data_IF_701365257385
#
_entry.id   IF_701365257385
#
_cell.length_a   1.000
_cell.length_b   1.000
_cell.length_c   1.000
_cell.angle_alpha   90.00
_cell.angle_beta   90.00
_cell.angle_gamma   90.00
#
_symmetry.space_group_name_H-M   'P 1'
#
loop_
_entity.id
_entity.type
_entity.pdbx_description
1 polymer ?
#
# COMPACT_ATOMS: atom_id res chain seq x y z
N UNK A 1 62.84 4.30 41.41
CA UNK A 1 61.97 3.61 39.93
C UNK A 1 60.85 3.51 40.22
N UNK A 2 59.01 4.17 40.18
CA UNK A 2 59.19 4.55 38.95
C UNK A 2 57.94 5.32 39.56
N UNK A 3 58.11 6.91 39.08
CA UNK A 3 57.00 7.54 39.04
C UNK A 3 56.04 8.14 38.21
N UNK A 4 54.61 7.51 38.20
CA UNK A 4 53.58 7.20 37.69
C UNK A 4 52.85 8.56 37.57
N UNK A 5 53.24 9.33 36.57
CA UNK A 5 52.26 10.75 36.10
C UNK A 5 51.02 10.00 35.48
N UNK A 6 49.90 10.79 35.74
CA UNK A 6 48.41 10.50 35.58
C UNK A 6 48.00 11.25 34.52
N UNK A 7 48.30 11.33 33.51
CA UNK A 7 47.81 12.54 32.42
C UNK A 7 46.41 12.53 31.99
N UNK A 8 45.24 13.30 32.89
CA UNK A 8 44.18 13.10 32.62
C UNK A 8 43.34 13.79 31.16
N UNK A 9 43.21 13.19 30.18
CA UNK A 9 42.89 13.67 29.10
C UNK A 9 41.38 14.36 29.10
N UNK A 10 41.61 15.18 29.31
CA UNK A 10 40.06 16.19 29.54
C UNK A 10 39.29 16.05 28.02
N UNK A 11 38.80 15.01 27.85
CA UNK A 11 37.55 15.27 26.69
C UNK A 11 36.82 16.10 26.66
N UNK A 12 37.23 17.72 26.01
CA UNK A 12 36.57 18.56 25.52
C UNK A 12 35.50 18.66 24.76
N UNK A 13 34.17 17.75 25.02
CA UNK A 13 33.11 17.60 24.31
C UNK A 13 32.28 18.63 23.68
N UNK A 14 32.86 19.29 22.26
CA UNK A 14 32.50 20.48 22.24
C UNK A 14 30.74 20.43 21.49
N UNK A 15 29.98 20.84 22.58
CA UNK A 15 28.80 20.88 22.45
C UNK A 15 28.55 22.20 22.00
N UNK A 16 28.33 21.90 20.53
CA UNK A 16 27.88 22.78 19.02
C UNK A 16 26.09 23.00 19.33
N UNK A 17 25.89 23.68 19.95
CA UNK A 17 24.29 24.36 20.01
C UNK A 17 23.94 23.69 18.55
N UNK A 18 22.87 22.59 18.60
CA UNK A 18 22.09 22.45 17.27
C UNK A 18 21.32 24.11 17.30
N UNK A 19 21.30 24.63 16.98
CA UNK A 19 20.86 25.82 16.24
C UNK A 19 19.42 25.24 15.86
N UNK A 20 18.13 25.58 17.05
CA UNK A 20 16.94 25.12 16.97
C UNK A 20 16.63 25.67 15.44
N UNK A 21 16.74 24.81 14.27
CA UNK A 21 16.30 25.42 12.91
C UNK A 21 14.66 26.06 13.01
N UNK A 22 14.37 27.42 12.31
CA UNK A 22 13.38 28.24 12.56
C UNK A 22 12.33 27.14 11.09
N UNK A 23 11.75 26.33 11.84
CA UNK A 23 11.06 25.47 10.73
C UNK A 23 9.92 26.02 10.05
N UNK A 24 9.50 27.60 10.09
CA UNK A 24 8.87 28.58 9.55
C UNK A 24 8.74 28.38 7.80
N UNK A 25 8.11 29.14 7.14
CA UNK A 25 7.67 29.13 5.78
C UNK A 25 9.08 29.31 5.18
N UNK A 26 9.86 29.52 5.37
CA UNK A 26 11.39 29.22 4.73
C UNK A 26 11.35 27.88 4.12
N UNK A 27 11.51 27.02 5.45
CA UNK A 27 11.61 25.79 5.13
C UNK A 27 10.60 25.17 4.60
N UNK A 28 9.02 25.05 4.67
CA UNK A 28 8.23 24.78 3.48
C UNK A 28 8.82 25.21 2.12
N UNK A 29 8.78 26.46 1.94
CA UNK A 29 9.33 26.96 0.78
C UNK A 29 10.34 26.03 -0.07
N UNK A 30 11.42 25.87 0.75
CA UNK A 30 12.67 25.04 0.07
C UNK A 30 12.19 24.13 -0.94
N UNK A 31 10.87 23.27 -0.02
CA UNK A 31 10.44 22.09 -0.63
C UNK A 31 9.16 22.11 -1.33
N UNK A 32 8.86 23.25 -1.70
CA UNK A 32 8.01 23.72 -2.87
C UNK A 32 8.25 24.63 -4.01
N UNK A 33 9.90 25.16 -3.77
CA UNK A 33 10.73 25.61 -4.61
C UNK A 33 11.31 24.41 -5.44
N UNK A 34 11.63 23.07 -4.62
CA UNK A 34 11.95 22.09 -5.04
C UNK A 34 10.92 21.29 -5.82
N UNK A 35 9.53 21.43 -5.60
CA UNK A 35 8.60 20.97 -6.25
C UNK A 35 8.56 21.61 -7.55
N UNK A 36 8.35 22.76 -7.62
CA UNK A 36 8.44 23.51 -8.83
C UNK A 36 9.14 23.31 -9.84
N UNK A 37 10.76 23.16 -9.38
CA UNK A 37 12.04 22.37 -9.95
C UNK A 37 11.93 21.40 -10.73
N UNK A 38 11.24 19.96 -10.25
CA UNK A 38 11.03 19.17 -10.74
C UNK A 38 10.23 18.79 -11.46
N UNK A 39 9.11 20.00 -11.24
CA UNK A 39 7.88 19.97 -12.20
C UNK A 39 7.80 20.23 -13.71
N UNK A 40 9.12 21.16 -13.40
CA UNK A 40 9.53 22.53 -14.81
C UNK A 40 9.54 21.45 -16.24
N UNK A 41 9.18 21.90 -17.51
CA UNK A 41 9.12 20.86 -18.52
C UNK A 41 10.86 20.78 -18.71
N UNK A 42 11.15 19.51 -19.13
CA UNK A 42 12.78 19.01 -19.84
C UNK A 42 13.41 19.08 -18.04
N UNK A 43 12.75 18.95 -16.76
CA UNK A 43 13.48 18.60 -15.99
C UNK A 43 14.19 17.07 -15.80
N UNK A 44 15.53 17.00 -15.66
CA UNK A 44 15.92 15.69 -15.40
C UNK A 44 16.28 15.76 -13.56
N UNK A 45 15.43 14.39 -12.90
CA UNK A 45 15.08 14.20 -11.95
C UNK A 45 16.51 13.06 -11.35
N UNK A 46 17.18 12.93 -10.55
CA UNK A 46 17.85 11.59 -10.20
C UNK A 46 17.01 11.74 -9.17
N UNK A 47 16.20 9.98 -9.21
CA UNK A 47 15.65 10.00 -7.66
C UNK A 47 16.24 9.51 -6.71
N UNK A 48 17.54 9.31 -6.89
CA UNK A 48 18.54 8.69 -5.27
C UNK A 48 19.14 10.54 -4.86
N UNK A 49 19.46 11.48 -5.70
CA UNK A 49 19.53 12.54 -5.07
C UNK A 49 18.47 13.19 -4.44
N UNK A 50 16.89 13.01 -5.19
CA UNK A 50 15.94 13.30 -4.63
C UNK A 50 15.46 13.14 -3.27
N UNK A 51 15.60 11.86 -3.45
CA UNK A 51 15.34 11.48 -2.13
C UNK A 51 16.25 11.58 -1.23
N UNK A 52 17.48 11.87 -0.97
CA UNK A 52 18.41 12.15 -0.31
C UNK A 52 18.44 13.91 0.25
N UNK A 53 17.83 14.34 -0.88
CA UNK A 53 17.66 15.77 -0.64
C UNK A 53 15.99 15.97 0.66
N UNK A 54 15.13 14.90 0.42
CA UNK A 54 14.28 14.70 1.13
C UNK A 54 14.38 14.80 3.09
N UNK A 55 15.57 13.46 3.07
CA UNK A 55 15.90 13.11 3.81
C UNK A 55 16.49 13.87 4.93
N UNK A 56 17.35 14.95 3.68
CA UNK A 56 18.30 16.03 4.97
C UNK A 56 17.64 17.04 4.87
N UNK A 57 16.45 17.59 4.15
CA UNK A 57 15.68 18.23 4.51
C UNK A 57 14.91 18.18 5.79
N UNK A 58 14.21 16.98 5.45
CA UNK A 58 12.84 16.46 6.86
C UNK A 58 14.09 16.45 8.37
N UNK A 59 14.74 16.30 8.18
CA UNK A 59 16.17 15.50 9.31
C UNK A 59 16.03 17.85 10.54
N UNK A 60 15.88 18.32 9.65
CA UNK A 60 16.23 19.99 10.05
C UNK A 60 14.77 20.58 10.42
N UNK A 61 13.46 19.78 10.39
CA UNK A 61 11.71 20.41 10.80
C UNK A 61 11.46 18.69 10.66
N UNK A 62 11.41 18.13 11.53
CA UNK A 62 10.43 16.69 11.69
C UNK A 62 9.48 17.38 11.76
N UNK A 63 9.07 17.68 12.86
CA UNK A 63 8.13 18.38 13.37
C UNK A 63 6.88 19.23 12.76
N UNK A 64 7.38 19.50 11.50
CA UNK A 64 6.45 20.49 10.74
C UNK A 64 5.35 19.77 9.82
N UNK A 65 4.23 19.99 10.07
CA UNK A 65 3.34 18.91 9.50
C UNK A 65 3.36 19.11 8.07
N UNK A 66 3.47 20.19 7.38
CA UNK A 66 3.24 20.77 5.89
C UNK A 66 4.84 20.22 5.38
N UNK A 67 5.62 20.63 5.97
CA UNK A 67 6.95 19.87 5.40
C UNK A 67 6.78 18.71 5.06
N UNK A 68 6.42 18.15 6.21
CA UNK A 68 6.54 16.53 6.34
C UNK A 68 5.89 16.00 5.02
N UNK A 69 4.07 16.62 5.10
CA UNK A 69 3.64 16.11 3.71
C UNK A 69 4.11 16.76 2.85
N UNK A 70 4.62 17.60 2.49
CA UNK A 70 5.56 18.14 1.38
C UNK A 70 6.43 17.08 1.03
N UNK A 71 7.50 16.63 1.97
CA UNK A 71 8.38 15.48 1.66
C UNK A 71 8.07 13.74 1.59
N UNK A 72 6.64 13.59 1.92
CA UNK A 72 5.54 12.98 1.18
C UNK A 72 5.19 12.87 -0.13
N UNK A 73 5.01 13.51 -0.77
CA UNK A 73 4.97 14.10 -2.64
C UNK A 73 6.10 13.88 -2.76
N UNK A 74 7.42 14.54 -2.42
CA UNK A 74 8.70 14.68 -2.89
C UNK A 74 9.36 13.34 -3.57
N UNK A 75 9.14 12.52 -1.89
CA UNK A 75 9.11 10.81 -1.77
C UNK A 75 8.60 10.21 -3.01
N UNK A 76 7.22 10.56 -3.00
CA UNK A 76 6.73 9.49 -3.97
C UNK A 76 7.11 10.05 -5.77
N UNK A 77 7.62 11.39 -5.83
CA UNK A 77 8.42 11.56 -7.28
C UNK A 77 9.67 10.91 -7.35
N UNK A 78 10.19 10.66 -6.56
CA UNK A 78 11.78 9.86 -7.00
C UNK A 78 11.49 8.69 -6.84
N UNK A 79 10.10 8.00 -5.75
CA UNK A 79 9.95 6.28 -5.68
C UNK A 79 9.46 5.76 -7.23
N UNK A 80 9.06 7.01 -7.75
CA UNK A 80 7.97 6.54 -9.36
C UNK A 80 9.21 6.64 -10.29
N UNK A 81 10.08 7.37 -10.27
CA UNK A 81 11.28 7.16 -11.22
C UNK A 81 12.33 6.08 -10.84
N UNK A 82 12.61 5.63 -9.54
CA UNK A 82 13.79 4.81 -8.62
C UNK A 82 13.94 3.51 -9.43
N UNK A 83 14.35 3.05 -10.48
CA UNK A 83 14.90 1.88 -11.36
C UNK A 83 15.16 0.64 -10.10
N UNK A 84 15.65 0.97 -9.12
CA UNK A 84 16.69 -0.45 -8.31
C UNK A 84 15.31 -0.52 -7.05
N UNK A 85 14.93 -2.23 -7.29
CA UNK A 85 13.66 -2.26 -6.14
C UNK A 85 14.35 -2.61 -4.54
N UNK A 86 15.76 -2.35 -4.36
CA UNK A 86 16.54 -2.25 -3.22
C UNK A 86 15.89 -0.80 -2.41
N UNK A 87 16.70 -0.08 -3.51
CA UNK A 87 15.98 1.27 -3.73
C UNK A 87 14.41 1.92 -3.52
N UNK A 88 13.84 1.62 -4.30
CA UNK A 88 12.14 1.78 -4.24
C UNK A 88 11.78 1.40 -2.35
N UNK A 89 12.35 0.17 -2.18
CA UNK A 89 12.18 -0.46 -0.97
C UNK A 89 12.60 0.56 0.35
N UNK A 90 13.83 1.30 -0.09
CA UNK A 90 14.05 2.28 1.10
C UNK A 90 13.16 3.31 0.76
N UNK A 91 12.52 4.05 -0.25
CA UNK A 91 11.81 5.00 -0.37
C UNK A 91 10.34 5.12 0.08
N UNK A 92 9.81 3.76 0.04
CA UNK A 92 8.66 3.42 0.69
C UNK A 92 8.43 3.10 1.96
N UNK A 93 9.46 2.84 2.45
CA UNK A 93 9.50 2.78 3.91
C UNK A 93 9.73 4.21 4.47
N UNK A 94 10.52 5.00 4.18
CA UNK A 94 10.76 6.53 4.43
C UNK A 94 9.54 6.95 4.08
N UNK A 95 8.41 6.76 2.81
CA UNK A 95 7.45 7.45 2.75
C UNK A 95 6.58 7.41 3.83
N UNK A 96 6.35 5.74 4.14
CA UNK A 96 5.58 5.66 5.32
C UNK A 96 5.90 6.40 6.49
N UNK A 97 6.85 6.59 6.94
CA UNK A 97 7.90 6.81 8.47
C UNK A 97 7.21 8.55 8.34
N UNK A 98 7.46 8.99 7.13
CA UNK A 98 6.69 10.74 7.03
C UNK A 98 5.26 10.45 7.02
N UNK A 99 4.05 9.78 6.43
CA UNK A 99 3.46 9.57 6.26
C UNK A 99 3.04 9.47 8.12
N UNK A 100 3.04 8.56 8.63
CA UNK A 100 3.03 8.18 9.76
C UNK A 100 3.21 9.43 10.90
N UNK A 101 4.38 10.42 10.30
CA UNK A 101 4.51 11.28 11.27
C UNK A 101 3.65 12.62 11.13
N UNK A 102 3.19 12.58 9.81
CA UNK A 102 2.12 14.02 9.29
C UNK A 102 1.27 13.50 9.78
N UNK A 103 0.40 12.53 9.99
CA UNK A 103 -0.97 11.82 10.20
C UNK A 103 -0.91 12.43 11.85
N UNK A 104 0.34 11.75 12.69
CA UNK A 104 0.32 12.32 14.28
C UNK A 104 0.29 13.56 14.41
N UNK A 105 0.54 14.56 13.86
CA UNK A 105 0.76 15.88 13.98
C UNK A 105 -0.86 16.54 13.20
N UNK A 106 -1.42 15.49 12.57
CA UNK A 106 -2.30 16.34 11.78
C UNK A 106 -3.37 16.53 12.60
N UNK A 107 -4.38 18.27 12.28
CA UNK A 107 -5.40 18.93 12.90
C UNK A 107 -6.48 19.40 11.97
N UNK A 108 -7.28 18.74 12.01
CA UNK A 108 -8.34 19.12 11.11
C UNK A 108 -8.83 20.57 11.20
N UNK A 109 -8.21 21.03 12.26
CA UNK A 109 -8.91 22.85 12.13
C UNK A 109 -7.09 23.53 11.50
N UNK A 110 -6.52 23.25 11.00
CA UNK A 110 -4.84 23.49 10.28
C UNK A 110 -5.77 24.64 8.52
N UNK A 111 -5.00 25.70 8.58
CA UNK A 111 -5.78 26.37 7.50
C UNK A 111 -4.33 26.16 6.35
N UNK A 112 -4.32 26.45 5.20
CA UNK A 112 -3.43 25.86 4.37
C UNK A 112 -2.97 26.74 3.98
N UNK A 113 -1.43 27.14 4.06
CA UNK A 113 -0.29 28.12 3.97
C UNK A 113 -0.41 28.41 2.05
N UNK A 114 0.01 29.64 2.44
CA UNK A 114 0.07 30.23 1.01
C UNK A 114 1.37 30.30 0.83
N UNK A 115 2.05 29.82 -0.54
CA UNK A 115 3.24 29.52 -1.02
C UNK A 115 3.78 30.40 -2.13
N UNK A 116 5.05 30.80 -2.54
CA UNK A 116 4.92 31.73 -3.66
C UNK A 116 5.96 30.48 -4.91
N UNK A 117 5.11 30.69 -6.18
CA UNK A 117 5.63 30.21 -6.97
C UNK A 117 7.03 30.91 -7.75
N UNK A 118 7.83 30.35 -8.64
CA UNK A 118 8.85 31.01 -9.22
C UNK A 118 8.79 32.15 -10.27
N UNK A 119 7.36 32.83 -10.33
CA UNK A 119 7.03 33.56 -11.23
C UNK A 119 6.45 34.93 -9.86
N UNK A 120 6.47 34.17 -8.45
CA UNK A 120 5.79 35.31 -7.61
C UNK A 120 4.81 35.11 -6.91
N UNK A 121 4.12 34.05 -7.48
CA UNK A 121 2.38 34.23 -7.84
C UNK A 121 2.09 33.59 -6.50
N UNK A 122 1.10 34.40 -5.56
CA UNK A 122 1.00 33.20 -4.47
C UNK A 122 -0.10 31.91 -4.80
N UNK A 123 -0.05 31.10 -4.10
CA UNK A 123 -0.78 29.84 -4.38
C UNK A 123 -1.55 29.09 -2.97
N UNK A 124 -2.48 28.98 -3.23
CA UNK A 124 -2.69 28.35 -1.47
C UNK A 124 -2.60 26.98 -1.71
N UNK A 125 -1.80 25.84 -0.52
CA UNK A 125 -1.91 24.71 -1.04
C UNK A 125 -1.89 23.93 0.50
N UNK A 126 -2.74 22.56 -0.09
CA UNK A 126 -2.86 21.47 1.57
C UNK A 126 -2.24 20.59 0.88
N UNK A 127 -0.94 20.36 1.58
CA UNK A 127 0.16 19.23 1.31
C UNK A 127 0.17 17.91 2.09
N UNK A 128 -0.94 18.14 2.86
CA UNK A 128 -1.91 16.87 3.33
C UNK A 128 -3.01 16.07 2.57
N UNK A 129 -3.49 16.89 1.28
CA UNK A 129 -4.09 15.83 0.37
C UNK A 129 -3.40 15.63 -0.64
N UNK A 130 -2.19 16.32 -0.79
CA UNK A 130 -1.18 16.13 -1.70
C UNK A 130 -0.73 14.56 -1.46
N UNK A 131 -0.12 14.55 -0.03
CA UNK A 131 0.56 13.23 0.72
C UNK A 131 -0.64 11.79 0.29
N UNK A 132 -1.68 12.37 0.99
CA UNK A 132 -2.49 10.88 0.93
C UNK A 132 -2.76 10.72 -0.46
N UNK A 133 -3.17 11.32 -1.54
CA UNK A 133 -3.10 10.96 -3.08
C UNK A 133 -2.15 10.79 -3.44
N UNK A 134 -0.41 10.78 -3.23
CA UNK A 134 0.89 10.29 -3.09
C UNK A 134 1.01 8.84 -2.68
N UNK A 135 0.31 9.00 -1.62
CA UNK A 135 -0.30 7.36 -0.86
C UNK A 135 -1.03 6.10 -2.25
N UNK A 136 -2.12 7.09 -2.45
CA UNK A 136 -2.92 6.01 -3.48
C UNK A 136 -2.37 5.84 -5.14
N UNK A 137 -1.62 6.55 -5.28
CA UNK A 137 -1.40 7.13 -6.54
C UNK A 137 0.14 6.67 -6.75
N UNK A 138 0.73 6.35 -5.93
CA UNK A 138 2.17 6.32 -6.23
C UNK A 138 2.94 4.94 -5.26
N UNK A 139 2.64 5.35 -3.93
CA UNK A 139 3.56 4.54 -3.06
C UNK A 139 2.86 2.95 -2.76
N UNK A 140 1.55 2.77 -2.67
CA UNK A 140 0.78 1.80 -2.68
C UNK A 140 0.79 0.70 -4.07
N UNK A 141 0.63 1.50 -5.06
CA UNK A 141 1.21 1.10 -6.38
C UNK A 141 2.56 0.55 -6.79
N UNK A 142 3.51 1.41 -6.47
CA UNK A 142 5.03 0.65 -6.48
C UNK A 142 4.89 -0.46 -5.48
N UNK A 143 4.44 -0.51 -4.37
CA UNK A 143 4.58 -1.38 -3.36
C UNK A 143 3.65 -2.89 -4.32
N UNK A 144 2.72 -2.75 -4.51
CA UNK A 144 2.15 -3.57 -5.04
C UNK A 144 2.89 -4.57 -6.16
N UNK A 145 3.02 -3.43 -7.27
CA UNK A 145 4.18 -4.07 -8.16
C UNK A 145 5.61 -4.68 -7.71
N UNK A 146 5.87 -4.46 -6.64
CA UNK A 146 7.10 -5.21 -5.98
C UNK A 146 6.61 -6.51 -5.61
N UNK A 147 5.54 -6.35 -4.99
CA UNK A 147 4.89 -7.55 -4.29
C UNK A 147 4.47 -9.02 -5.34
N UNK A 148 3.88 -8.62 -6.51
CA UNK A 148 3.21 -9.13 -7.71
C UNK A 148 4.86 -9.61 -8.63
N UNK A 149 6.33 -9.07 -8.15
CA UNK A 149 6.97 -9.45 -9.02
C UNK A 149 7.97 -10.23 -7.32
N UNK A 150 7.33 -11.05 -6.30
CA UNK A 150 8.16 -11.31 -5.11
C UNK A 150 8.85 -10.99 -4.57
N UNK A 151 9.36 -9.68 -5.02
CA UNK A 151 10.21 -9.04 -4.36
C UNK A 151 10.10 -8.36 -2.97
N UNK A 152 8.88 -8.84 -2.45
CA UNK A 152 8.61 -8.13 -0.67
C UNK A 152 8.00 -9.22 -0.24
N UNK A 153 8.57 -9.19 0.96
CA UNK A 153 7.70 -9.84 1.85
C UNK A 153 6.76 -9.41 2.77
N UNK A 154 5.32 -9.71 2.49
CA UNK A 154 3.87 -9.06 3.04
C UNK A 154 3.81 -8.32 4.20
N UNK A 155 4.66 -8.82 5.30
CA UNK A 155 4.57 -8.02 7.17
C UNK A 155 4.62 -7.06 7.10
N UNK A 156 5.84 -6.39 6.39
CA UNK A 156 7.03 -5.15 6.82
C UNK A 156 7.41 -4.13 5.87
N UNK A 157 6.18 -2.81 5.67
CA UNK A 157 6.67 -2.04 5.28
C UNK A 157 6.28 -0.96 6.06
N UNK A 158 7.27 0.05 6.41
CA UNK A 158 6.90 0.70 8.10
C UNK A 158 7.43 1.27 8.96
N UNK A 159 8.41 0.17 9.08
CA UNK A 159 9.23 -0.03 10.53
C UNK A 159 9.11 -1.06 11.52
N UNK A 160 9.10 -1.32 12.71
CA UNK A 160 9.03 -2.34 13.35
C UNK A 160 7.99 -2.76 13.46
N UNK A 161 7.40 -4.16 13.19
CA UNK A 161 5.84 -4.66 12.78
C UNK A 161 5.21 -4.44 13.52
N UNK A 162 5.31 -3.82 14.66
CA UNK A 162 4.55 -3.95 16.24
C UNK A 162 3.61 -2.29 16.31
N UNK A 163 4.23 -1.47 15.05
CA UNK A 163 3.71 0.39 14.88
C UNK A 163 2.93 0.51 13.86
N UNK A 164 1.88 0.98 14.09
CA UNK A 164 0.77 1.65 12.79
C UNK A 164 1.70 2.63 12.06
N UNK A 165 1.60 2.42 10.52
CA UNK A 165 2.16 3.17 9.47
C UNK A 165 1.98 4.39 9.44
N UNK A 166 0.44 4.52 9.79
CA UNK A 166 -0.39 5.50 9.70
C UNK A 166 -0.63 6.33 10.97
N UNK A 167 0.25 6.11 12.21
CA UNK A 167 -0.15 7.37 13.10
C UNK A 167 -1.88 7.03 13.33
N UNK A 168 -1.89 8.31 14.43
CA UNK A 168 -3.07 8.08 15.16
C UNK A 168 -4.19 8.66 14.32
N UNK A 169 -4.22 9.34 13.15
CA UNK A 169 -5.68 9.45 12.21
C UNK A 169 -5.92 8.28 11.28
N UNK A 170 -6.89 7.71 12.02
CA UNK A 170 -7.83 6.42 11.29
C UNK A 170 -7.82 6.56 10.30
N UNK A 171 -7.95 7.46 9.30
CA UNK A 171 -9.15 7.47 7.57
C UNK A 171 -7.34 7.03 6.88
N UNK A 172 -6.30 7.17 6.84
CA UNK A 172 -5.37 6.78 5.91
C UNK A 172 -4.97 4.90 5.80
N UNK A 173 -5.40 4.10 7.37
CA UNK A 173 -4.77 3.00 6.87
C UNK A 173 -6.70 2.39 6.55
N UNK A 174 -7.53 2.56 6.44
CA UNK A 174 -8.67 2.36 5.68
C UNK A 174 -9.56 3.19 4.78
N UNK A 175 -9.65 4.02 4.44
CA UNK A 175 -9.88 5.25 3.56
C UNK A 175 -8.97 4.71 2.10
N UNK A 176 -7.78 5.07 2.48
CA UNK A 176 -6.92 5.06 1.43
C UNK A 176 -5.86 3.44 1.21
N UNK A 177 -6.13 2.94 2.23
CA UNK A 177 -4.80 1.67 2.10
C UNK A 177 -6.01 0.34 1.69
N UNK A 178 -7.23 0.26 2.59
CA UNK A 178 -8.02 -0.62 2.52
C UNK A 178 -8.84 -0.24 1.04
N UNK A 179 -9.39 0.84 0.72
CA UNK A 179 -9.62 0.78 -0.65
C UNK A 179 -9.28 0.43 -1.76
N UNK A 180 -7.73 0.97 -1.62
CA UNK A 180 -6.89 0.53 -2.53
C UNK A 180 -6.43 -0.54 -3.31
N UNK A 181 -6.38 -1.54 -2.06
CA UNK A 181 -5.99 -3.03 -2.09
C UNK A 181 -7.70 -3.56 -2.79
N UNK A 182 -8.67 -3.59 -2.56
CA UNK A 182 -10.10 -3.34 -3.08
C UNK A 182 -9.95 -3.17 -4.81
N UNK A 183 -9.75 -2.14 -4.88
CA UNK A 183 -9.51 -1.67 -5.80
C UNK A 183 -8.88 -2.13 -7.22
N UNK A 184 -7.36 -2.30 -7.26
CA UNK A 184 -6.24 -3.09 -7.63
C UNK A 184 -6.96 -4.89 -7.77
N UNK A 185 -7.27 -5.02 -7.01
CA UNK A 185 -7.32 -6.83 -6.97
C UNK A 185 -8.85 -6.73 -8.05
N UNK A 186 -9.94 -5.83 -7.87
CA UNK A 186 -11.18 -5.82 -8.43
C UNK A 186 -10.55 -6.30 -10.09
N UNK A 187 -9.78 -4.80 -10.65
CA UNK A 187 -9.42 -4.66 -11.90
C UNK A 187 -8.25 -5.47 -12.47
N UNK A 188 -7.53 -6.37 -11.18
CA UNK A 188 -6.54 -7.33 -11.69
C UNK A 188 -7.63 -8.64 -11.71
N UNK A 189 -8.85 -9.06 -11.25
CA UNK A 189 -9.57 -9.68 -11.69
C UNK A 189 -9.99 -9.71 -12.83
N UNK A 190 -9.71 -8.92 -13.70
CA UNK A 190 -10.47 -8.84 -15.15
C UNK A 190 -9.90 -9.53 -16.64
N UNK A 191 -9.03 -11.04 -16.39
CA UNK A 191 -8.66 -11.69 -17.40
C UNK A 191 -9.09 -13.09 -17.42
N UNK A 192 -9.33 -13.61 -18.14
CA UNK A 192 -10.30 -14.47 -18.56
C UNK A 192 -9.07 -15.68 -19.34
N UNK A 193 -10.02 -17.01 -18.98
CA UNK A 193 -9.39 -18.27 -19.70
C UNK A 193 -9.90 -18.43 -21.65
N UNK A 194 -10.64 -16.68 -22.17
CA UNK A 194 -11.04 -17.22 -23.75
C UNK A 194 -9.60 -16.88 -24.20
N UNK A 195 -9.34 -17.68 -25.10
CA UNK A 195 -8.82 -17.92 -26.03
C UNK A 195 -7.27 -18.95 -25.73
N UNK A 196 -6.98 -19.91 -24.81
CA UNK A 196 -6.31 -20.84 -24.54
C UNK A 196 -6.00 -21.47 -25.54
N UNK A 197 -5.85 -21.36 -26.83
CA UNK A 197 -6.01 -22.15 -27.85
C UNK A 197 -4.50 -22.58 -28.62
N UNK A 198 -3.36 -21.49 -27.74
CA UNK A 198 -2.22 -21.75 -28.39
C UNK A 198 -1.10 -21.99 -26.74
N UNK A 199 -0.08 -22.12 -27.08
CA UNK A 199 1.03 -21.94 -25.97
C UNK A 199 1.26 -20.81 -25.79
N UNK A 200 1.56 -19.64 -26.33
CA UNK A 200 1.31 -18.38 -26.13
C UNK A 200 0.42 -17.91 -25.11
N UNK A 201 -0.89 -18.21 -25.20
CA UNK A 201 -1.94 -17.63 -24.61
C UNK A 201 -1.76 -18.56 -23.20
N UNK A 202 -1.33 -19.34 -23.69
CA UNK A 202 -1.76 -20.30 -22.12
C UNK A 202 -0.42 -19.53 -21.09
N UNK A 203 0.49 -19.20 -21.85
CA UNK A 203 1.91 -18.99 -20.50
C UNK A 203 1.69 -17.49 -20.21
N UNK A 204 0.14 -16.51 -20.95
CA UNK A 204 0.21 -15.40 -20.40
C UNK A 204 -0.81 -15.70 -19.70
N UNK A 205 -1.88 -16.41 -19.47
CA UNK A 205 -2.90 -16.88 -18.58
C UNK A 205 -1.93 -17.11 -17.34
N UNK A 206 -1.43 -18.12 -17.12
CA UNK A 206 -0.37 -18.61 -16.30
C UNK A 206 0.10 -17.56 -15.55
N UNK A 207 1.17 -16.51 -16.31
CA UNK A 207 1.68 -15.31 -15.62
C UNK A 207 0.93 -14.88 -14.71
N UNK A 208 -0.46 -14.78 -15.91
CA UNK A 208 -1.10 -13.69 -15.23
C UNK A 208 -1.96 -13.79 -13.93
N UNK A 209 -2.63 -15.34 -13.62
CA UNK A 209 -2.53 -15.99 -12.62
C UNK A 209 -1.13 -16.17 -11.87
N UNK A 210 -0.68 -16.52 -11.71
CA UNK A 210 0.40 -16.07 -10.79
C UNK A 210 0.85 -15.06 -10.19
N UNK A 211 0.71 -14.07 -10.91
CA UNK A 211 0.47 -12.47 -11.07
C UNK A 211 -0.61 -11.98 -9.73
N UNK A 212 -1.87 -11.97 -9.93
CA UNK A 212 -2.85 -12.20 -9.16
C UNK A 212 -2.74 -12.94 -7.76
N UNK A 213 -2.68 -14.06 -7.89
CA UNK A 213 -2.40 -14.96 -6.10
C UNK A 213 -1.22 -13.96 -5.68
N UNK A 214 0.05 -13.54 -5.65
CA UNK A 214 0.77 -13.07 -5.61
C UNK A 214 0.18 -11.69 -5.06
N UNK A 215 -0.53 -10.83 -5.40
CA UNK A 215 -1.25 -9.77 -5.36
C UNK A 215 -1.82 -9.69 -4.11
N UNK A 216 -3.30 -11.04 -4.34
CA UNK A 216 -4.02 -11.05 -3.34
C UNK A 216 -3.35 -11.80 -2.11
N UNK A 217 -2.32 -12.81 -2.13
CA UNK A 217 -1.15 -13.12 -0.85
C UNK A 217 -0.67 -12.00 -0.41
N UNK A 218 -0.57 -11.16 -0.99
CA UNK A 218 0.25 -9.78 -0.28
C UNK A 218 -1.03 -9.30 0.31
N UNK A 219 -1.52 -8.86 -0.10
CA UNK A 219 -3.03 -7.68 0.35
C UNK A 219 -3.70 -8.39 1.62
N UNK A 220 -3.98 -10.02 1.35
CA UNK A 220 -4.44 -10.49 2.74
C UNK A 220 -3.43 -10.16 3.99
N UNK A 221 -2.10 -10.92 3.44
CA UNK A 221 -1.21 -10.62 4.68
C UNK A 221 -1.07 -8.98 5.23
N UNK A 222 -0.95 -8.20 4.28
CA UNK A 222 -0.85 -6.62 4.68
C UNK A 222 -1.82 -6.50 5.64
N UNK A 223 -3.15 -6.45 4.74
CA UNK A 223 -4.52 -5.71 5.66
C UNK A 223 -3.99 -6.85 7.47
N UNK A 224 -4.07 -7.90 7.05
CA UNK A 224 -3.74 -8.69 8.78
C UNK A 224 -2.95 -8.02 9.72
N UNK A 225 -1.90 -7.38 8.96
CA UNK A 225 -0.22 -7.44 9.43
C UNK A 225 -0.73 -5.86 9.91
N UNK A 226 -1.81 -5.50 9.06
CA UNK A 226 -2.33 -3.58 9.72
C UNK A 226 -3.04 -3.58 10.73
N UNK A 227 -4.35 -4.78 10.25
CA UNK A 227 -5.14 -4.87 11.45
C UNK A 227 -4.55 -5.24 12.87
N UNK A 228 -3.37 -6.02 13.34
CA UNK A 228 -2.42 -5.50 14.42
C UNK A 228 -2.23 -4.77 14.69
N UNK A 229 -1.31 -4.04 13.94
CA UNK A 229 -0.77 -2.74 14.28
C UNK A 229 -1.61 -2.01 14.79
N UNK A 230 -2.46 -1.36 14.41
CA UNK A 230 -3.50 -0.42 13.96
C UNK A 230 -4.51 -0.95 14.66
N UNK A 231 -4.36 -1.16 15.86
CA UNK A 231 -5.94 -1.38 16.18
C UNK A 231 -7.18 -0.46 16.64
N UNK A 232 -7.21 0.76 16.36
CA UNK A 232 -8.42 1.90 15.99
C UNK A 232 -8.99 1.32 14.80
N UNK A 233 -8.05 0.39 14.11
CA UNK A 233 -8.70 0.73 12.71
C UNK A 233 -8.82 -1.05 12.23
N UNK A 234 -8.76 -1.50 13.43
CA UNK A 234 -8.53 -3.41 12.98
C UNK A 234 -9.58 -3.16 12.61
N UNK A 235 -11.06 -3.05 13.04
CA UNK A 235 -12.01 -3.85 12.40
C UNK A 235 -11.98 -3.19 10.94
N UNK A 236 -11.93 -2.07 10.45
CA UNK A 236 -12.33 -2.00 9.00
C UNK A 236 -11.57 -2.42 7.91
N UNK A 237 -10.02 -2.80 8.78
CA UNK A 237 -8.95 -3.47 7.70
C UNK A 237 -9.05 -5.00 7.80
N UNK A 238 -9.69 -6.16 8.86
CA UNK A 238 -10.67 -7.13 8.30
C UNK A 238 -11.69 -7.26 7.75
N UNK A 239 -12.57 -5.88 7.57
CA UNK A 239 -13.73 -5.95 6.61
C UNK A 239 -13.06 -5.97 4.99
N UNK A 240 -12.35 -5.39 4.49
CA UNK A 240 -11.26 -4.86 3.65
C UNK A 240 -10.63 -6.14 3.51
N UNK A 241 -9.91 -6.69 4.34
CA UNK A 241 -9.28 -7.99 4.07
C UNK A 241 -10.41 -9.02 3.55
N UNK A 242 -11.61 -9.26 4.66
CA UNK A 242 -12.58 -10.28 3.99
C UNK A 242 -13.17 -10.03 2.49
N UNK A 243 -13.42 -8.48 2.16
CA UNK A 243 -13.90 -7.85 0.45
C UNK A 243 -12.33 -8.53 -0.25
N UNK A 244 -11.22 -8.63 -0.12
CA UNK A 244 -10.28 -8.79 -0.60
C UNK A 244 -10.39 -10.65 -1.46
N UNK A 245 -10.64 -11.27 -0.09
CA UNK A 245 -11.01 -12.68 -0.51
C UNK A 245 -11.76 -13.00 -0.67
N UNK A 246 -13.22 -12.73 -0.43
CA UNK A 246 -14.25 -12.59 -1.44
C UNK A 246 -14.26 -12.39 -2.85
N UNK A 247 -13.53 -11.59 -3.44
CA UNK A 247 -13.16 -10.97 -4.63
C UNK A 247 -12.27 -11.77 -5.32
N UNK A 248 -11.51 -12.36 -4.84
CA UNK A 248 -11.24 -13.65 -5.23
C UNK A 248 -11.89 -14.45 -5.98
N UNK A 249 -12.49 -15.16 -4.77
CA UNK A 249 -13.69 -16.34 -4.67
C UNK A 249 -14.42 -16.24 -5.59
N UNK A 250 -14.84 -14.98 -5.90
CA UNK A 250 -15.84 -14.74 -7.24
C UNK A 250 -15.14 -14.57 -8.33
N UNK A 251 -13.84 -14.47 -8.58
CA UNK A 251 -12.98 -14.74 -9.59
C UNK A 251 -12.50 -15.96 -10.32
N UNK A 252 -12.56 -17.01 -9.24
CA UNK A 252 -11.83 -18.17 -9.47
C UNK A 252 -13.76 -18.81 -9.64
N UNK A 253 -14.67 -18.32 -8.96
CA UNK A 253 -16.42 -18.73 -9.54
C UNK A 253 -15.75 -18.25 -11.45
N UNK A 254 -15.87 -17.40 -11.70
CA UNK A 254 -16.07 -16.51 -13.11
C UNK A 254 -15.03 -17.50 -13.87
N UNK A 255 -13.90 -17.62 -13.61
CA UNK A 255 -13.10 -18.81 -14.44
C UNK A 255 -13.61 -20.16 -14.71
N UNK A 256 -13.52 -21.08 -13.26
CA UNK A 256 -14.64 -21.98 -13.67
C UNK A 256 -16.09 -22.16 -14.85
N UNK A 257 -16.69 -20.96 -14.47
CA UNK A 257 -17.49 -21.19 -15.26
C UNK A 257 -17.13 -21.06 -17.09
N UNK A 258 -16.00 -20.20 -17.04
CA UNK A 258 -15.45 -19.96 -18.30
C UNK A 258 -14.95 -21.21 -19.06
N UNK A 259 -14.49 -21.89 -18.21
CA UNK A 259 -13.98 -23.32 -18.28
C UNK A 259 -14.60 -24.26 -18.79
N UNK A 260 -15.80 -24.19 -18.27
CA UNK A 260 -17.22 -25.36 -18.67
C UNK A 260 -17.42 -24.69 -20.09
N UNK A 261 -17.80 -23.64 -19.95
CA UNK A 261 -18.74 -23.37 -21.19
C UNK A 261 -17.76 -23.32 -22.38
N UNK A 262 -16.13 -23.75 -22.53
CA UNK A 262 -15.32 -23.77 -23.46
C UNK A 262 -15.37 -25.18 -23.92
N UNK A 263 -15.33 -25.92 -22.74
CA UNK A 263 -15.81 -27.52 -22.76
C UNK A 263 -16.90 -27.66 -23.05
N UNK A 264 -18.07 -26.88 -23.18
CA UNK A 264 -19.41 -26.93 -24.44
C UNK A 264 -19.30 -26.46 -25.56
N UNK A 265 -18.43 -25.62 -25.92
CA UNK A 265 -18.54 -24.97 -27.10
C UNK A 265 -17.37 -25.48 -27.85
N UNK A 266 -16.65 -26.76 -27.46
CA UNK A 266 -15.60 -27.51 -28.30
C UNK A 266 -14.50 -26.38 -28.68
N UNK A 267 -13.98 -25.68 -27.98
CA UNK A 267 -12.97 -24.71 -27.59
C UNK A 267 -11.71 -25.10 -27.35
N UNK A 268 -11.60 -25.92 -26.32
CA UNK A 268 -10.41 -26.69 -25.65
C UNK A 268 -10.09 -27.74 -26.65
N UNK A 269 -9.08 -27.66 -27.12
CA UNK A 269 -8.55 -28.92 -28.22
C UNK A 269 -8.08 -29.97 -27.05
N UNK A 270 -8.81 -31.40 -27.59
CA UNK A 270 -8.31 -32.70 -26.73
C UNK A 270 -7.24 -33.05 -26.24
N UNK A 271 -6.04 -32.52 -26.80
CA UNK A 271 -4.80 -32.59 -26.10
C UNK A 271 -4.31 -31.61 -24.89
N UNK A 272 -5.69 -30.62 -24.49
CA UNK A 272 -5.70 -29.80 -23.28
C UNK A 272 -6.58 -29.94 -22.25
N UNK A 273 -7.49 -31.25 -22.82
CA UNK A 273 -8.33 -31.60 -22.12
C UNK A 273 -8.34 -31.91 -20.38
N UNK A 274 -7.58 -32.99 -19.89
CA UNK A 274 -7.34 -33.26 -19.00
C UNK A 274 -6.03 -32.22 -18.16
N UNK A 275 -5.88 -31.22 -18.84
CA UNK A 275 -4.87 -30.23 -18.02
C UNK A 275 -6.20 -29.26 -17.87
N UNK A 276 -6.98 -29.15 -18.42
CA UNK A 276 -7.80 -27.78 -18.49
C UNK A 276 -9.10 -27.88 -17.17
N UNK A 277 -9.05 -29.43 -17.38
CA UNK A 277 -10.16 -30.52 -15.99
C UNK A 277 -9.20 -30.40 -14.41
N UNK A 278 -8.00 -30.61 -14.41
CA UNK A 278 -7.09 -30.40 -13.57
C UNK A 278 -6.91 -28.73 -12.76
N UNK A 279 -7.02 -27.65 -13.79
CA UNK A 279 -7.06 -26.52 -14.16
C UNK A 279 -8.21 -25.77 -13.28
N UNK A 280 -9.52 -26.62 -13.25
CA UNK A 280 -10.88 -26.71 -12.81
C UNK A 280 -10.83 -26.74 -11.35
N UNK A 281 -10.58 -28.07 -11.52
CA UNK A 281 -10.50 -29.34 -10.10
C UNK A 281 -9.16 -27.97 -9.07
N UNK A 282 -8.17 -27.16 -9.52
CA UNK A 282 -7.37 -26.74 -8.60
C UNK A 282 -8.32 -24.85 -8.41
N UNK A 283 -8.94 -25.05 -9.34
CA UNK A 283 -9.31 -23.33 -9.39
C UNK A 283 -11.13 -23.67 -8.15
N UNK A 284 -11.52 -24.73 -8.20
CA UNK A 284 -12.77 -24.66 -7.24
C UNK A 284 -12.04 -25.15 -5.75
N UNK A 285 -10.86 -25.83 -5.62
CA UNK A 285 -10.13 -26.03 -4.06
C UNK A 285 -9.79 -24.87 -4.04
N UNK A 286 -9.26 -24.22 -4.39
CA UNK A 286 -8.64 -22.95 -4.06
C UNK A 286 -9.64 -22.09 -4.18
N UNK A 287 -11.12 -21.95 -4.92
CA UNK A 287 -11.68 -21.12 -4.66
C UNK A 287 -12.79 -21.28 -3.30
N UNK A 288 -12.87 -22.56 -2.62
CA UNK A 288 -12.97 -22.79 -1.06
C UNK A 288 -12.20 -22.80 -0.25
N UNK A 289 -11.18 -23.36 -0.82
CA UNK A 289 -9.91 -22.38 0.59
C UNK A 289 -10.28 -20.88 1.04
N UNK A 290 -10.68 -19.97 0.25
CA UNK A 290 -10.62 -19.21 -0.05
C UNK A 290 -11.56 -18.35 0.49
N UNK A 291 -12.66 -18.71 0.51
CA UNK A 291 -14.40 -18.63 0.95
C UNK A 291 -14.07 -19.16 2.12
N UNK A 292 -13.32 -19.95 2.55
CA UNK A 292 -13.43 -20.38 4.34
C UNK A 292 -12.83 -19.19 4.94
N UNK A 293 -11.29 -18.71 4.28
CA UNK A 293 -10.56 -17.35 4.54
C UNK A 293 -11.63 -16.42 5.24
N UNK A 294 -12.25 -16.16 3.64
CA UNK A 294 -13.13 -14.89 3.81
C UNK A 294 -13.98 -14.74 4.88
N UNK A 295 -14.67 -15.47 5.09
CA UNK A 295 -15.98 -16.42 6.36
C UNK A 295 -14.81 -15.67 7.35
N UNK A 296 -13.82 -16.82 7.77
CA UNK A 296 -13.12 -16.16 9.04
C UNK A 296 -12.79 -14.95 9.27
N UNK A 297 -12.32 -14.25 7.95
CA UNK A 297 -12.04 -12.59 8.46
C UNK A 297 -13.77 -11.83 8.65
N UNK A 298 -14.49 -12.17 8.04
CA UNK A 298 -15.95 -11.46 8.12
C UNK A 298 -16.19 -12.28 9.64
N UNK A 299 -16.30 -13.27 10.68
CA UNK A 299 -16.70 -13.55 11.63
C UNK A 299 -15.48 -13.15 12.46
N UNK A 300 -14.60 -12.71 12.34
CA UNK A 300 -13.61 -12.02 13.12
C UNK A 300 -13.91 -10.13 12.88
N UNK A 301 -14.28 -9.75 11.86
CA UNK A 301 -15.06 -8.51 11.66
C UNK A 301 -16.24 -8.33 13.03
N UNK A 302 -16.86 -9.01 12.63
CA UNK A 302 -18.46 -9.00 13.37
C UNK A 302 -17.86 -9.44 14.88
N UNK A 303 -17.17 -10.58 15.14
CA UNK A 303 -16.97 -10.68 16.37
C UNK A 303 -15.91 -8.86 17.22
N UNK A 304 -15.49 -8.22 16.68
CA UNK A 304 -14.84 -7.09 16.42
C UNK A 304 -15.44 -5.51 16.79
N UNK A 305 -17.25 -6.40 15.80
CA UNK A 305 -17.87 -4.87 15.87
C UNK A 305 -18.59 -4.76 16.92
N UNK A 306 -19.08 -5.88 17.51
CA UNK A 306 -19.48 -6.50 19.16
C UNK A 306 -18.79 -6.32 20.00
N UNK A 307 -17.58 -5.62 19.86
CA UNK A 307 -16.34 -5.13 21.15
C UNK A 307 -16.22 -3.83 21.18
N UNK A 308 -16.52 -2.95 19.82
CA UNK A 308 -16.56 -1.56 19.64
C UNK A 308 -17.76 -0.57 19.19
N UNK A 309 -18.72 -1.43 19.57
CA UNK A 309 -19.78 -0.62 18.97
C UNK A 309 -19.83 0.18 17.87
N UNK A 310 -19.37 -0.02 16.46
CA UNK A 310 -19.00 0.56 15.63
C UNK A 310 -20.26 0.21 14.96
N UNK A 311 -20.92 1.49 13.63
CA UNK A 311 -22.11 1.35 13.29
C UNK A 311 -21.43 1.56 12.15
N UNK A 312 -20.72 0.74 10.50
CA UNK A 312 -19.97 0.70 9.63
C UNK A 312 -21.57 0.20 9.14
N UNK A 313 -22.32 1.12 8.48
CA UNK A 313 -23.15 0.06 7.69
C UNK A 313 -22.66 -0.53 6.53
N UNK A 314 -23.76 -1.61 6.26
CA UNK A 314 -23.16 -2.81 4.96
C UNK A 314 -24.05 -2.67 3.90
N UNK A 315 -23.83 -2.27 2.74
CA UNK A 315 -24.89 -2.15 1.70
C UNK A 315 -24.63 -3.49 0.82
N UNK A 316 -25.82 -3.97 1.17
CA UNK A 316 -26.42 -5.16 0.68
C UNK A 316 -25.95 -5.82 -1.02
N UNK A 317 -25.03 -4.55 -1.47
CA UNK A 317 -24.54 -5.28 -3.19
C UNK A 317 -23.23 -6.26 -2.45
N UNK A 318 -22.47 -5.63 -0.98
CA UNK A 318 -21.40 -6.60 -0.46
C UNK A 318 -22.06 -8.03 -0.21
N UNK A 319 -23.00 -8.15 0.52
CA UNK A 319 -24.19 -9.37 0.81
C UNK A 319 -24.14 -10.21 -0.07
N UNK A 320 -24.93 -9.54 -1.20
CA UNK A 320 -25.04 -10.69 -2.17
C UNK A 320 -23.79 -11.42 -2.87
N UNK A 321 -22.80 -10.69 -3.03
CA UNK A 321 -21.24 -11.34 -3.29
C UNK A 321 -21.32 -12.64 -1.78
N UNK A 322 -21.63 -12.52 -0.96
CA UNK A 322 -21.53 -13.47 0.10
C UNK A 322 -22.65 -14.62 0.22
N UNK A 323 -23.69 -14.26 0.11
CA UNK A 323 -25.08 -14.96 0.07
C UNK A 323 -25.00 -15.84 -1.28
N UNK A 324 -24.66 -15.25 -2.32
CA UNK A 324 -24.26 -16.33 -3.69
C UNK A 324 -23.53 -17.53 -3.19
N UNK A 325 -22.07 -17.08 -2.09
CA UNK A 325 -21.73 -18.00 -2.13
C UNK A 325 -22.15 -18.77 -1.09
N UNK A 326 -23.34 -18.33 -0.53
CA UNK A 326 -23.93 -19.46 0.92
C UNK A 326 -24.67 -20.76 0.11
N UNK A 327 -24.36 -21.01 -0.77
CA UNK A 327 -24.89 -21.86 -1.97
C UNK A 327 -23.58 -23.19 -1.00
N UNK A 328 -22.79 -22.89 -1.09
CA UNK A 328 -21.48 -23.86 -0.43
C UNK A 328 -21.30 -24.45 0.94
N UNK A 329 -22.27 -24.39 1.71
CA UNK A 329 -22.33 -24.79 2.99
C UNK A 329 -22.99 -26.55 2.77
N UNK A 330 -23.08 -26.77 1.47
CA UNK A 330 -23.86 -28.29 1.14
C UNK A 330 -22.65 -29.45 0.95
N UNK A 331 -21.86 -29.16 0.76
CA UNK A 331 -20.73 -30.39 0.72
C UNK A 331 -20.15 -30.65 2.41
N UNK A 332 -21.28 -31.03 3.29
CA UNK A 332 -20.31 -31.74 4.49
C UNK A 332 -20.95 -33.15 4.31
#
# INVERSE_FOLDING_TARGET
>A
MFKLLSTAVALTISLTPIAVADCGPTYQQTLVDKLYEIQAPGAVIDPGALHQFVVDEHAKCPDDYQGTAFSVYLTGVALAREPDPAQKMAQINTAFSLLRQASDHYDPQMKPPTYKDPNGVENTMWAWSTARKTLKDTILLQMAALAENGMVEPSLTGGEPAVCPYGKETRLADEDEGLFWRTILRNGSFFGTAGMGNEDERAEYDRRLASYDRAVGYAQNRLGALAKACPENATQLLFDRARVLGSWANYSARQVGNIDRAFEDHRIHSSDSDRMSALQDDLEDERNARARQAKAAYDAFYASKAETGSHLDFELNDEEIYIAVQGWAKAQ
#
